data_IF_905154857769
#
_entry.id   IF_905154857769
#
_cell.length_a   1.000
_cell.length_b   1.000
_cell.length_c   1.000
_cell.angle_alpha   90.00
_cell.angle_beta   90.00
_cell.angle_gamma   90.00
#
_symmetry.space_group_name_H-M   'P 1'
#
loop_
_entity.id
_entity.type
_entity.pdbx_description
1 polymer ?
#
# COMPACT_ATOMS: atom_id res chain seq x y z
N UNK A 1 -6.79 -23.47 7.00
CA UNK A 1 -8.45 -24.00 6.62
C UNK A 1 -9.21 -24.04 7.46
N UNK A 2 -10.21 -24.98 7.83
CA UNK A 2 -11.48 -24.47 8.50
C UNK A 2 -10.92 -24.25 10.00
N UNK A 3 -9.68 -25.84 10.40
CA UNK A 3 -9.10 -25.44 11.79
C UNK A 3 -8.43 -24.69 12.16
N UNK A 4 -8.40 -23.35 11.28
CA UNK A 4 -7.41 -22.26 11.83
C UNK A 4 -5.70 -22.92 11.63
N UNK A 5 -5.47 -23.63 11.19
CA UNK A 5 -4.27 -24.17 10.70
C UNK A 5 -3.86 -23.69 9.21
N UNK A 6 -2.48 -22.62 8.37
CA UNK A 6 -1.90 -22.33 7.83
C UNK A 6 -1.63 -23.41 6.85
N UNK A 7 -2.33 -23.34 5.45
CA UNK A 7 -2.07 -24.08 4.46
C UNK A 7 -1.68 -23.45 3.16
N UNK A 8 -1.10 -24.24 2.67
CA UNK A 8 -0.48 -23.38 1.30
C UNK A 8 -1.52 -23.75 0.23
N UNK A 9 -2.69 -23.03 -0.18
CA UNK A 9 -3.41 -22.92 -1.29
C UNK A 9 -3.26 -23.57 -2.65
N UNK A 10 -3.64 -24.59 -2.91
CA UNK A 10 -3.62 -25.50 -4.24
C UNK A 10 -4.11 -24.56 -5.36
N UNK A 11 -3.14 -24.36 -6.71
CA UNK A 11 -3.34 -23.31 -7.57
C UNK A 11 -2.87 -22.11 -7.23
N UNK A 12 -2.27 -22.19 -6.88
CA UNK A 12 -1.86 -20.36 -5.58
C UNK A 12 -1.29 -19.99 -6.71
N UNK A 13 -1.74 -18.56 -6.67
CA UNK A 13 -1.55 -17.08 -7.84
C UNK A 13 0.42 -17.12 -7.88
N UNK A 14 0.92 -17.48 -6.51
CA UNK A 14 2.48 -17.40 -6.55
C UNK A 14 3.20 -18.05 -8.10
N UNK A 15 2.36 -19.28 -8.13
CA UNK A 15 2.89 -20.11 -9.08
C UNK A 15 3.23 -19.30 -10.60
N UNK A 16 1.90 -18.48 -10.97
CA UNK A 16 1.99 -17.88 -12.16
C UNK A 16 3.04 -16.98 -12.17
N UNK A 17 3.94 -16.10 -11.35
CA UNK A 17 4.85 -15.72 -10.88
C UNK A 17 6.21 -16.64 -11.63
N UNK A 18 6.18 -17.77 -11.44
CA UNK A 18 7.74 -18.10 -11.98
C UNK A 18 7.46 -18.87 -13.76
N UNK A 19 6.53 -18.52 -14.15
CA UNK A 19 6.58 -18.28 -15.75
C UNK A 19 6.60 -17.02 -16.43
N UNK A 20 6.94 -17.03 -17.83
CA UNK A 20 6.93 -15.37 -18.54
C UNK A 20 5.08 -15.21 -17.89
N UNK A 21 4.67 -14.12 -18.03
CA UNK A 21 3.54 -13.78 -18.31
C UNK A 21 2.75 -13.51 -19.33
N UNK A 22 1.64 -13.77 -19.85
CA UNK A 22 0.67 -13.90 -20.87
C UNK A 22 -0.02 -12.95 -20.42
N UNK A 23 -0.37 -11.97 -19.34
CA UNK A 23 -1.00 -10.77 -19.41
C UNK A 23 -0.18 -9.97 -18.17
N UNK A 24 0.28 -8.65 -19.14
CA UNK A 24 0.58 -7.88 -17.98
C UNK A 24 -0.51 -6.58 -16.79
N UNK A 25 -0.91 -7.38 -16.24
CA UNK A 25 -1.71 -6.62 -15.23
C UNK A 25 -1.31 -5.48 -14.29
N UNK A 26 -1.72 -4.64 -14.80
CA UNK A 26 -1.48 -3.51 -13.82
C UNK A 26 -1.86 -3.38 -12.17
N UNK A 27 -2.81 -4.11 -11.78
CA UNK A 27 -3.26 -4.45 -10.76
C UNK A 27 -2.26 -5.43 -9.79
N UNK A 28 -2.07 -6.44 -10.59
CA UNK A 28 -1.50 -7.69 -10.13
C UNK A 28 -0.58 -8.35 -10.24
N UNK A 29 0.56 -7.39 -11.57
CA UNK A 29 1.50 -8.21 -12.06
C UNK A 29 2.58 -8.34 -11.68
N UNK A 30 3.41 -7.20 -10.44
CA UNK A 30 4.08 -7.04 -9.69
C UNK A 30 4.43 -8.26 -8.57
N UNK A 31 5.89 -8.42 -8.54
CA UNK A 31 6.14 -9.28 -7.26
C UNK A 31 7.34 -8.53 -6.54
N UNK A 32 7.49 -8.38 -5.07
CA UNK A 32 7.94 -7.27 -4.54
C UNK A 32 8.65 -7.83 -3.00
N UNK A 33 9.82 -7.29 -2.45
CA UNK A 33 9.93 -7.68 -0.98
C UNK A 33 9.35 -6.36 -0.10
N UNK A 34 9.51 -6.51 1.26
CA UNK A 34 8.99 -5.06 1.66
C UNK A 34 10.66 -4.03 1.83
N UNK A 35 11.29 -4.84 1.67
CA UNK A 35 12.69 -3.88 1.53
C UNK A 35 12.56 -2.73 0.04
N UNK A 36 12.32 -3.70 -0.84
CA UNK A 36 12.20 -3.31 -2.12
C UNK A 36 10.85 -1.78 -2.48
N UNK A 37 9.96 -2.53 -1.87
CA UNK A 37 9.08 -1.47 -1.74
C UNK A 37 9.09 -0.40 -0.63
N UNK A 38 9.74 -0.33 0.27
CA UNK A 38 9.93 0.62 1.54
C UNK A 38 10.79 1.52 0.64
N UNK A 39 11.78 1.43 -0.19
CA UNK A 39 12.25 2.44 -1.67
C UNK A 39 11.55 3.31 -2.30
N UNK A 40 10.17 2.32 -2.97
CA UNK A 40 9.00 3.08 -3.11
C UNK A 40 8.38 3.66 -2.89
N UNK A 41 7.85 3.33 -0.83
CA UNK A 41 6.80 4.26 -0.19
C UNK A 41 8.26 5.44 0.06
N UNK A 42 8.76 5.09 0.53
CA UNK A 42 10.21 6.42 1.34
C UNK A 42 10.62 7.51 -0.25
N UNK A 43 10.36 6.95 -1.73
CA UNK A 43 10.40 7.86 -3.04
C UNK A 43 9.24 8.77 -2.68
N UNK A 44 7.71 8.34 -2.51
CA UNK A 44 7.08 8.99 -2.69
C UNK A 44 6.78 10.03 -1.93
N UNK A 45 7.20 9.52 -0.45
CA UNK A 45 7.64 10.19 0.85
C UNK A 45 8.40 11.95 0.76
N UNK A 46 9.65 11.45 -0.10
CA UNK A 46 10.33 12.32 -0.56
C UNK A 46 9.89 13.32 -1.87
N UNK A 47 8.49 13.03 -2.06
CA UNK A 47 7.77 13.96 -3.24
C UNK A 47 8.65 13.59 -4.73
N UNK A 48 8.89 12.62 -4.98
CA UNK A 48 9.45 11.67 -5.90
C UNK A 48 10.82 11.37 -6.07
N UNK A 49 11.30 11.69 -5.49
CA UNK A 49 13.13 11.63 -4.90
C UNK A 49 13.68 10.15 -4.51
N UNK A 50 14.73 9.49 -4.67
CA UNK A 50 15.31 8.82 -3.45
C UNK A 50 16.25 8.43 -3.88
N UNK A 51 17.51 8.94 -3.02
CA UNK A 51 18.99 8.87 -3.14
C UNK A 51 19.81 9.79 -4.19
N UNK A 52 19.13 10.83 -4.22
CA UNK A 52 19.36 11.81 -5.62
C UNK A 52 18.81 11.62 -7.10
N UNK A 53 18.18 10.81 -6.59
CA UNK A 53 17.81 10.11 -8.30
C UNK A 53 16.02 10.33 -8.19
N UNK A 54 15.69 11.45 -9.16
CA UNK A 54 14.16 11.91 -9.53
C UNK A 54 13.59 11.04 -10.14
N UNK A 55 12.33 10.16 -9.74
CA UNK A 55 11.29 9.26 -10.02
C UNK A 55 10.15 10.29 -11.03
N UNK A 56 9.63 10.43 -9.82
CA UNK A 56 8.34 11.60 -10.27
C UNK A 56 8.82 12.75 -10.02
N UNK A 57 7.78 14.13 -10.72
CA UNK A 57 7.84 15.65 -10.29
C UNK A 57 6.93 15.63 -8.88
N UNK A 58 7.50 16.43 -7.97
CA UNK A 58 6.69 16.74 -6.65
C UNK A 58 5.35 16.91 -7.06
N UNK A 59 4.99 18.16 -8.08
CA UNK A 59 3.29 18.13 -8.49
C UNK A 59 2.59 16.91 -8.53
N UNK A 60 3.48 16.05 -9.65
CA UNK A 60 2.37 14.57 -9.69
C UNK A 60 2.32 13.98 -8.55
N UNK A 61 3.18 13.53 -7.25
CA UNK A 61 3.60 12.72 -6.33
C UNK A 61 2.17 13.48 -5.34
N UNK A 62 1.80 14.82 -4.90
CA UNK A 62 1.32 15.49 -4.54
C UNK A 62 0.06 15.24 -4.90
N UNK A 63 -0.89 15.41 -6.33
CA UNK A 63 -1.39 14.38 -7.19
C UNK A 63 -1.70 13.34 -7.24
N UNK A 64 -1.02 12.53 -6.84
CA UNK A 64 -1.11 10.88 -6.77
C UNK A 64 -1.84 11.17 -5.40
N UNK A 65 -1.10 11.53 -4.54
CA UNK A 65 -1.62 11.14 -2.81
C UNK A 65 -2.44 12.40 -2.47
N UNK A 66 -3.41 12.59 -3.42
CA UNK A 66 -4.47 13.28 -2.91
C UNK A 66 -5.93 12.95 -3.32
N UNK A 67 -7.16 13.64 -2.58
CA UNK A 67 -8.65 12.88 -3.16
C UNK A 67 -8.52 13.62 -4.54
N UNK A 68 -8.89 12.74 -5.61
CA UNK A 68 -9.08 13.06 -7.17
C UNK A 68 -10.53 12.47 -7.33
N UNK A 69 -11.66 12.36 -6.41
CA UNK A 69 -12.62 12.11 -6.62
C UNK A 69 -13.58 13.17 -7.05
N UNK A 70 -14.63 13.19 -7.69
CA UNK A 70 -15.45 14.25 -7.91
C UNK A 70 -16.12 14.53 -6.90
N UNK A 71 -16.84 16.01 -6.42
CA UNK A 71 -17.20 16.60 -5.06
C UNK A 71 -18.22 15.36 -4.86
N UNK A 72 -18.81 15.48 -3.70
CA UNK A 72 -19.69 13.84 -3.18
C UNK A 72 -19.54 12.76 -3.15
N UNK A 73 -18.78 12.56 -4.16
CA UNK A 73 -18.34 11.30 -3.79
C UNK A 73 -17.51 10.76 -2.96
N UNK A 74 -17.39 9.52 -2.29
CA UNK A 74 -16.36 8.65 -1.48
C UNK A 74 -16.50 7.71 -1.51
N UNK A 75 -14.95 7.40 -1.36
CA UNK A 75 -14.41 6.03 -1.60
C UNK A 75 -14.20 5.10 -0.29
N UNK A 76 -15.09 4.51 0.36
CA UNK A 76 -15.10 2.98 1.51
C UNK A 76 -15.22 4.14 2.64
N UNK A 77 -14.47 3.53 3.31
CA UNK A 77 -14.05 4.54 4.97
C UNK A 77 -12.86 5.38 4.81
N UNK A 78 -12.03 5.32 4.22
CA UNK A 78 -11.02 6.35 3.36
C UNK A 78 -12.01 8.20 3.36
N UNK A 79 -12.49 7.70 2.90
CA UNK A 79 -13.30 9.50 2.20
C UNK A 79 -13.12 9.51 0.94
N UNK A 80 -11.63 9.29 0.29
CA UNK A 80 -10.95 9.71 -0.77
C UNK A 80 -9.93 8.52 -1.76
N UNK A 81 -9.63 8.73 -2.88
CA UNK A 81 -8.67 8.15 -3.63
C UNK A 81 -7.75 9.00 -4.70
N UNK A 82 -7.10 8.76 -4.04
CA UNK A 82 -5.90 9.33 -5.19
C UNK A 82 -5.46 8.32 -6.92
N UNK A 83 -4.60 8.38 -7.37
CA UNK A 83 -4.01 7.93 -8.08
C UNK A 83 -2.87 6.50 -7.83
N UNK A 84 -3.94 5.59 -8.07
CA UNK A 84 -3.48 4.37 -8.11
C UNK A 84 -3.25 3.75 -6.32
N UNK A 85 -4.11 4.68 -5.30
CA UNK A 85 -4.38 4.13 -3.86
C UNK A 85 -5.19 4.51 -3.68
N UNK A 86 -5.93 4.51 -2.26
CA UNK A 86 -6.87 5.02 -1.36
C UNK A 86 -6.55 6.56 -0.59
N UNK A 87 -6.40 7.70 -0.31
CA UNK A 87 -6.69 8.59 0.30
C UNK A 87 -7.45 9.09 1.32
N UNK A 88 -6.59 9.13 3.04
CA UNK A 88 -7.58 9.13 4.08
C UNK A 88 -7.75 10.89 3.90
N UNK A 89 -9.27 10.92 4.02
CA UNK A 89 -9.57 12.67 4.30
C UNK A 89 -9.32 13.04 5.52
N UNK A 90 -9.50 11.86 6.50
CA UNK A 90 -9.22 12.66 8.24
C UNK A 90 -7.91 12.98 8.38
N UNK A 91 -6.75 12.43 8.05
CA UNK A 91 -5.58 11.93 8.44
C UNK A 91 -4.15 12.44 7.22
N UNK A 92 -4.94 12.28 5.83
CA UNK A 92 -3.77 12.65 4.64
C UNK A 92 -2.73 11.19 4.51
N UNK A 93 -3.03 10.37 5.23
CA UNK A 93 -2.42 9.00 4.80
C UNK A 93 -2.98 8.65 3.00
N UNK A 94 -1.55 8.14 2.64
CA UNK A 94 -2.01 7.72 0.83
C UNK A 94 -1.62 6.24 1.56
N UNK A 95 -2.26 5.00 0.73
CA UNK A 95 -1.77 3.92 1.13
C UNK A 95 -2.64 2.51 -0.28
N UNK A 96 -2.19 1.66 0.18
CA UNK A 96 -3.46 0.45 -0.30
C UNK A 96 -2.95 -0.60 0.21
N UNK A 97 -3.77 -1.66 0.24
CA UNK A 97 -3.91 -2.77 0.27
C UNK A 97 -4.03 -4.29 -0.53
N UNK A 98 -3.19 -5.10 -0.62
CA UNK A 98 -3.24 -6.64 -1.55
C UNK A 98 -3.81 -7.87 -0.88
N UNK A 99 -4.43 -8.35 -1.91
CA UNK A 99 -5.24 -9.35 -1.87
C UNK A 99 -4.58 -10.40 -0.69
N UNK A 100 -3.26 -10.63 -0.52
CA UNK A 100 -2.77 -11.37 0.15
C UNK A 100 -2.25 -11.04 2.20
N UNK A 101 -3.27 -9.76 1.80
CA UNK A 101 -3.54 -8.95 3.43
C UNK A 101 -2.11 -7.79 3.80
N UNK A 102 -1.57 -7.61 2.24
CA UNK A 102 -0.41 -6.51 2.61
C UNK A 102 -0.74 -5.37 2.67
N UNK A 103 -0.15 -4.58 3.15
CA UNK A 103 -0.89 -3.08 3.58
C UNK A 103 0.39 -2.22 3.48
N UNK A 104 0.74 -0.86 2.59
CA UNK A 104 1.58 0.03 3.42
C UNK A 104 0.57 1.60 3.30
N UNK A 105 1.25 2.12 3.96
CA UNK A 105 0.48 3.79 3.89
C UNK A 105 2.06 4.61 4.12
N UNK A 106 1.65 5.70 3.40
CA UNK A 106 2.42 6.49 3.56
C UNK A 106 2.26 8.12 4.30
N UNK A 107 2.33 8.97 5.27
CA UNK A 107 1.96 9.57 6.32
C UNK A 107 3.17 11.06 5.87
N UNK A 108 2.36 11.75 5.34
CA UNK A 108 3.83 13.01 5.28
C UNK A 108 3.49 14.21 5.99
N UNK A 109 2.48 14.07 6.86
CA UNK A 109 2.30 14.50 8.12
C UNK A 109 3.52 14.12 9.14
N UNK A 110 3.90 12.88 9.81
CA UNK A 110 4.71 12.63 10.94
C UNK A 110 6.18 11.71 10.06
N UNK A 111 6.06 12.61 8.63
CA UNK A 111 7.44 12.02 7.69
C UNK A 111 7.26 10.69 7.89
N UNK A 112 6.39 9.57 7.23
CA UNK A 112 6.64 8.47 8.15
C UNK A 112 5.72 7.36 6.78
N UNK A 113 6.46 6.56 6.84
CA UNK A 113 6.01 4.82 5.81
C UNK A 113 5.72 3.71 6.83
N UNK A 114 4.68 3.30 6.71
CA UNK A 114 4.24 1.83 7.18
C UNK A 114 4.00 1.05 6.83
N UNK A 115 4.69 -0.77 6.95
CA UNK A 115 4.38 -1.39 5.90
C UNK A 115 4.13 -2.62 6.31
N UNK A 116 3.53 -3.74 6.29
CA UNK A 116 2.69 -4.68 6.84
C UNK A 116 2.74 -5.65 5.84
N UNK A 117 3.46 -6.35 5.39
CA UNK A 117 3.53 -7.46 4.07
C UNK A 117 3.25 -9.12 4.76
N UNK A 118 2.49 -10.12 4.31
CA UNK A 118 1.67 -11.00 5.06
C UNK A 118 1.61 -12.01 3.57
N UNK A 119 1.30 -13.50 3.29
CA UNK A 119 0.99 -14.13 2.75
C UNK A 119 -0.25 -14.75 3.13
N UNK A 120 -1.21 -14.19 4.08
CA UNK A 120 -2.60 -14.42 3.97
C UNK A 120 -3.28 -14.66 3.36
N UNK A 121 -4.67 -15.36 3.39
CA UNK A 121 -6.01 -15.11 2.31
C UNK A 121 -6.58 -16.66 3.31
N UNK A 122 -7.97 -16.00 3.41
CA UNK A 122 -8.73 -14.95 2.43
C UNK A 122 -7.96 -13.39 2.76
N UNK A 123 -8.15 -12.17 2.06
CA UNK A 123 -8.30 -10.91 2.59
C UNK A 123 -8.66 -10.47 3.90
N UNK A 124 -7.51 -9.96 4.74
CA UNK A 124 -7.94 -9.59 6.20
C UNK A 124 -6.50 -8.79 6.75
N UNK A 125 -7.30 -7.22 6.54
CA UNK A 125 -6.38 -6.12 6.96
C UNK A 125 -6.07 -6.08 8.39
N UNK A 126 -6.98 -6.44 9.38
CA UNK A 126 -7.52 -5.80 10.74
C UNK A 126 -5.63 -5.92 11.46
N UNK A 127 -5.29 -6.68 11.61
CA UNK A 127 -3.58 -6.57 12.07
C UNK A 127 -2.77 -5.38 11.61
N UNK A 128 -2.83 -5.26 10.28
CA UNK A 128 -2.53 -3.85 9.55
C UNK A 128 -2.94 -2.46 9.85
N UNK A 129 -3.91 -2.24 10.43
CA UNK A 129 -4.62 -1.59 10.54
C UNK A 129 -4.33 -1.49 12.23
N UNK A 130 -4.19 -2.22 13.00
CA UNK A 130 -3.81 -1.91 14.53
C UNK A 130 -2.90 -1.67 14.74
N UNK A 131 -1.32 -2.40 13.86
CA UNK A 131 0.10 -2.15 13.83
C UNK A 131 -0.01 -0.63 13.41
N UNK A 132 -0.71 0.03 12.20
CA UNK A 132 -0.62 1.10 11.73
C UNK A 132 -1.08 2.19 13.26
N UNK A 133 -2.07 2.11 13.74
CA UNK A 133 -2.30 2.86 14.67
C UNK A 133 -1.52 2.77 16.14
N UNK A 134 -0.82 1.81 16.23
CA UNK A 134 0.35 1.80 17.03
C UNK A 134 1.71 2.01 17.00
N UNK A 135 2.28 2.30 15.87
CA UNK A 135 3.23 2.89 15.36
C UNK A 135 3.09 4.50 15.99
N UNK A 136 1.81 5.04 14.95
CA UNK A 136 1.00 6.33 15.06
C UNK A 136 1.30 6.79 16.85
N UNK A 137 0.75 5.70 17.49
CA UNK A 137 0.82 6.14 19.23
C UNK A 137 2.03 5.88 19.60
N UNK A 138 3.42 5.59 18.95
CA UNK A 138 4.65 5.55 19.56
C UNK A 138 5.02 6.78 19.20
N UNK A 139 5.26 7.67 18.15
CA UNK A 139 5.12 9.17 17.69
C UNK A 139 5.58 9.63 19.23
N UNK A 140 6.76 10.35 19.57
CA UNK A 140 6.89 11.33 20.96
C UNK A 140 6.87 12.17 20.34
N UNK A 141 6.28 13.30 20.76
CA UNK A 141 6.59 14.51 20.59
C UNK A 141 8.23 15.30 20.94
#
# INVERSE_FOLDING_TARGET
DKSGKLIRPENAMQDNFKKPATLFSGGGGLVTTVEDYSRFAQMLLNGGELEGVRILQEPTVKMMMSDQLPEGVVYEETGGYGLGGSYNTQNGQYGWSGAASTFFTVDTENDMVVLAFTQFMPFDIGYALEFNKNVHRAIVE
#
